data_IF_258243172619
#
_entry.id   IF_258243172619
#
_cell.length_a   1.000
_cell.length_b   1.000
_cell.length_c   1.000
_cell.angle_alpha   90.00
_cell.angle_beta   90.00
_cell.angle_gamma   90.00
#
_symmetry.space_group_name_H-M   'P 1'
#
loop_
_entity.id
_entity.type
_entity.pdbx_description
1 polymer ?
#
# COMPACT_ATOMS: atom_id res chain seq x y z
N UNK A 1 3.86 -10.81 6.05
CA UNK A 1 2.54 -12.06 5.58
C UNK A 1 1.48 -11.81 6.90
N UNK A 2 1.31 -12.88 7.82
CA UNK A 2 0.15 -13.40 8.61
C UNK A 2 -0.23 -12.39 9.84
N UNK A 3 1.20 -12.09 10.26
CA UNK A 3 1.36 -11.20 11.50
C UNK A 3 1.16 -9.91 11.31
N UNK A 4 0.78 -9.18 10.05
CA UNK A 4 0.67 -8.13 8.93
C UNK A 4 -0.52 -7.98 9.34
N UNK A 5 -1.31 -9.02 8.62
CA UNK A 5 -2.58 -8.77 8.40
C UNK A 5 -3.51 -8.74 9.42
N UNK A 6 -3.09 -9.80 10.61
CA UNK A 6 -3.54 -9.65 12.21
C UNK A 6 -3.68 -8.44 12.57
N UNK A 7 -2.22 -7.56 12.23
CA UNK A 7 -2.42 -6.32 13.33
C UNK A 7 -3.00 -5.35 12.11
N UNK A 8 -3.68 -5.54 11.46
CA UNK A 8 -4.46 -4.80 10.66
C UNK A 8 -6.21 -4.86 11.02
N UNK A 9 -6.01 -6.08 11.23
CA UNK A 9 -7.62 -6.62 11.90
C UNK A 9 -7.39 -6.25 13.73
N UNK A 10 -6.45 -6.15 13.78
CA UNK A 10 -6.74 -5.95 14.97
C UNK A 10 -6.81 -4.28 15.30
N UNK A 11 -6.01 -3.56 14.26
CA UNK A 11 -6.33 -1.71 14.03
C UNK A 11 -7.96 -1.50 13.79
N UNK A 12 -8.27 -2.88 13.05
CA UNK A 12 -10.17 -2.43 12.44
C UNK A 12 -10.46 -2.59 13.48
N UNK A 13 -10.59 -3.88 14.46
CA UNK A 13 -11.35 -4.18 15.76
C UNK A 13 -11.56 -2.99 16.72
N UNK A 14 -10.07 -1.80 16.93
CA UNK A 14 -10.59 -1.36 17.43
C UNK A 14 -10.93 0.09 17.40
N UNK A 15 -11.17 0.22 15.73
CA UNK A 15 -11.59 1.53 15.31
C UNK A 15 -12.90 1.55 14.93
N UNK A 16 -13.57 0.35 15.15
CA UNK A 16 -14.63 -0.30 14.79
C UNK A 16 -15.61 0.50 13.72
N UNK A 17 -14.13 0.65 12.34
CA UNK A 17 -14.61 1.35 11.39
C UNK A 17 -14.06 0.35 10.06
N UNK A 18 -14.92 -0.27 9.17
CA UNK A 18 -14.23 -0.74 7.77
C UNK A 18 -13.23 -0.23 6.98
N UNK A 19 -11.67 -0.32 6.71
CA UNK A 19 -10.87 0.21 5.83
C UNK A 19 -11.48 1.09 4.76
N UNK A 20 -11.43 2.09 3.92
CA UNK A 20 -11.53 2.75 2.89
C UNK A 20 -13.47 3.30 3.14
N UNK A 21 -13.88 3.11 4.50
CA UNK A 21 -14.68 3.53 4.80
C UNK A 21 -15.33 5.06 4.37
N UNK A 22 -14.29 5.77 4.71
CA UNK A 22 -14.67 7.03 5.08
C UNK A 22 -14.24 7.92 3.43
N UNK A 23 -13.16 7.30 3.05
CA UNK A 23 -12.74 7.98 1.42
C UNK A 23 -13.31 7.23 0.71
N UNK A 24 -13.96 6.15 0.63
CA UNK A 24 -14.35 5.53 -1.24
C UNK A 24 -15.59 6.89 -1.40
N UNK A 25 -16.44 7.58 -0.85
CA UNK A 25 -17.05 8.59 -2.12
C UNK A 25 -16.40 9.95 -2.43
N UNK A 26 -16.02 9.62 -1.22
CA UNK A 26 -14.83 11.16 -2.07
C UNK A 26 -13.78 10.51 -3.04
N UNK A 27 -13.17 9.70 -3.33
CA UNK A 27 -12.38 9.09 -4.30
C UNK A 27 -13.43 8.64 -5.52
N UNK A 28 -14.45 7.75 -5.21
CA UNK A 28 -15.43 7.81 -6.00
C UNK A 28 -16.08 9.20 -7.25
N UNK A 29 -16.02 10.13 -6.36
CA UNK A 29 -16.38 11.43 -6.94
C UNK A 29 -15.45 12.35 -7.75
N UNK A 30 -13.93 11.92 -6.96
CA UNK A 30 -13.16 12.45 -7.47
C UNK A 30 -12.81 11.64 -8.99
N UNK A 31 -12.69 10.56 -9.33
CA UNK A 31 -12.65 9.60 -10.24
C UNK A 31 -14.09 9.73 -11.26
N UNK A 32 -14.99 10.52 -11.10
CA UNK A 32 -15.84 10.79 -11.83
C UNK A 32 -15.75 11.92 -12.10
N UNK A 33 -15.03 13.03 -11.92
CA UNK A 33 -14.41 14.20 -12.27
C UNK A 33 -13.19 13.92 -13.15
N UNK A 34 -12.69 13.02 -13.32
CA UNK A 34 -11.63 12.67 -14.10
C UNK A 34 -12.11 11.87 -15.56
N UNK A 35 -13.01 10.92 -14.98
CA UNK A 35 -14.25 10.33 -16.43
C UNK A 35 -14.86 11.45 -17.15
N UNK A 36 -15.28 12.23 -16.69
CA UNK A 36 -15.98 13.09 -17.14
C UNK A 36 -15.40 14.11 -18.14
N UNK A 37 -14.05 14.30 -17.79
CA UNK A 37 -12.81 14.89 -18.52
C UNK A 37 -12.42 13.99 -19.67
N UNK A 38 -12.09 13.05 -19.47
CA UNK A 38 -11.70 11.77 -20.34
C UNK A 38 -12.71 11.71 -21.68
N UNK A 39 -14.64 11.47 -21.10
CA UNK A 39 -14.76 11.57 -22.34
C UNK A 39 -15.34 12.95 -23.08
N UNK A 40 -15.33 14.27 -22.24
CA UNK A 40 -15.26 15.68 -22.77
C UNK A 40 -14.01 15.20 -24.19
N UNK A 41 -13.07 15.05 -23.83
CA UNK A 41 -11.39 14.66 -24.73
C UNK A 41 -12.53 13.43 -25.66
N UNK A 42 -12.45 12.56 -25.43
CA UNK A 42 -13.35 11.72 -26.09
C UNK A 42 -14.41 12.09 -27.60
N UNK A 43 -15.27 13.23 -27.06
CA UNK A 43 -16.13 13.78 -28.03
C UNK A 43 -15.00 14.85 -28.93
N UNK A 44 -14.44 15.39 -28.97
CA UNK A 44 -13.07 15.66 -29.36
C UNK A 44 -12.24 15.37 -30.33
N UNK A 45 -11.74 13.86 -29.85
CA UNK A 45 -10.73 13.03 -30.88
C UNK A 45 -11.29 12.38 -31.62
N UNK A 46 -12.32 12.11 -31.63
CA UNK A 46 -13.67 11.74 -32.64
C UNK A 46 -12.87 10.04 -32.99
N UNK A 47 -13.56 9.26 -34.02
CA UNK A 47 -12.81 7.92 -33.94
C UNK A 47 -11.53 7.32 -33.96
N UNK A 48 -10.44 8.21 -33.35
CA UNK A 48 -9.49 7.72 -33.18
C UNK A 48 -8.99 7.67 -31.80
N UNK A 49 -9.98 7.79 -30.45
CA UNK A 49 -9.76 7.34 -29.12
C UNK A 49 -11.43 6.86 -28.71
N UNK A 50 -11.16 5.76 -27.71
CA UNK A 50 -12.53 5.42 -27.12
C UNK A 50 -12.12 5.11 -25.50
N UNK A 51 -12.52 5.23 -24.56
CA UNK A 51 -12.83 4.31 -23.48
C UNK A 51 -13.31 3.48 -23.69
N UNK A 52 -12.63 1.95 -22.90
CA UNK A 52 -13.10 0.96 -22.65
C UNK A 52 -14.22 0.73 -22.12
N UNK A 53 -15.45 0.50 -22.23
CA UNK A 53 -16.25 0.19 -21.52
C UNK A 53 -16.42 -0.28 -19.80
N UNK A 54 -15.33 -1.20 -19.52
CA UNK A 54 -14.93 -1.55 -18.31
C UNK A 54 -13.89 -1.04 -17.46
N UNK A 55 -13.08 0.22 -18.54
CA UNK A 55 -12.12 1.11 -17.49
C UNK A 55 -13.28 2.13 -16.60
N UNK A 56 -14.52 3.07 -17.27
CA UNK A 56 -14.95 3.67 -16.49
C UNK A 56 -15.73 2.46 -15.03
N UNK A 57 -16.28 1.81 -15.00
CA UNK A 57 -16.79 1.02 -14.12
C UNK A 57 -15.87 0.68 -12.95
N UNK A 58 -14.53 0.36 -13.70
CA UNK A 58 -13.39 -0.20 -12.85
C UNK A 58 -13.10 0.66 -12.07
N UNK A 59 -12.64 2.39 -12.53
CA UNK A 59 -12.25 3.00 -11.81
C UNK A 59 -13.01 4.27 -11.17
N UNK A 60 -14.12 4.11 -11.61
CA UNK A 60 -15.09 4.62 -10.31
C UNK A 60 -14.97 3.91 -9.09
N UNK A 61 -15.17 2.88 -9.31
CA UNK A 61 -14.86 1.85 -7.98
C UNK A 61 -14.24 2.44 -7.09
N UNK A 62 -14.35 3.00 -6.06
CA UNK A 62 -12.95 2.84 -5.00
C UNK A 62 -12.90 2.09 -4.40
N UNK A 63 -11.84 1.51 -3.50
CA UNK A 63 -10.70 0.30 -2.85
C UNK A 63 -11.69 -0.08 -2.02
N UNK A 64 -11.67 -1.43 -2.03
CA UNK A 64 -12.57 -2.26 -1.28
C UNK A 64 -11.41 -2.94 -0.01
N UNK A 65 -11.89 -3.25 0.87
CA UNK A 65 -11.37 -4.02 1.86
C UNK A 65 -10.30 -4.89 1.96
N UNK A 66 -10.51 -5.71 0.88
CA UNK A 66 -9.16 -6.77 0.62
C UNK A 66 -8.16 -6.11 -0.21
N UNK A 67 -9.10 -5.36 -1.22
CA UNK A 67 -7.63 -4.44 -1.75
C UNK A 67 -7.13 -3.57 -1.14
N UNK A 68 -7.68 -3.08 0.27
CA UNK A 68 -6.67 -1.95 0.61
C UNK A 68 -5.63 -2.91 1.86
N UNK A 69 -6.22 -4.08 2.52
CA UNK A 69 -5.37 -5.00 2.93
C UNK A 69 -4.20 -5.60 1.84
N UNK A 70 -4.75 -5.89 1.02
CA UNK A 70 -3.33 -6.11 -0.03
C UNK A 70 -2.38 -5.50 -0.33
N UNK A 71 -2.82 -4.30 -0.18
CA UNK A 71 -1.70 -2.84 -1.21
C UNK A 71 -1.43 -2.63 0.37
N UNK A 72 -1.88 -2.66 1.63
CA UNK A 72 -0.36 -1.94 2.47
C UNK A 72 0.49 -3.33 3.08
N UNK A 73 -0.03 -5.02 2.30
CA UNK A 73 0.67 -6.34 2.78
C UNK A 73 1.93 -6.08 1.70
N UNK A 74 1.74 -5.44 0.67
CA UNK A 74 2.38 -5.49 -0.54
C UNK A 74 3.45 -4.40 -0.04
N UNK A 75 3.24 -3.22 0.30
CA UNK A 75 3.61 -2.15 0.79
C UNK A 75 4.75 -2.73 1.92
N UNK A 76 4.44 -3.00 2.61
CA UNK A 76 5.28 -3.68 4.30
C UNK A 76 6.45 -4.69 3.91
N UNK A 77 5.64 -5.68 2.48
CA UNK A 77 6.84 -6.68 2.42
C UNK A 77 8.04 -6.20 1.45
N UNK A 78 7.57 -5.15 0.27
CA UNK A 78 8.68 -4.23 -0.20
C UNK A 78 9.54 -3.47 0.46
N UNK A 79 8.83 -2.83 1.65
CA UNK A 79 9.71 -1.95 2.75
C UNK A 79 10.95 -2.96 3.31
N UNK A 80 10.39 -3.70 4.08
CA UNK A 80 11.33 -4.70 4.76
C UNK A 80 12.44 -5.34 3.54
N UNK A 81 11.88 -5.90 2.91
CA UNK A 81 12.91 -6.33 1.55
C UNK A 81 14.22 -5.26 1.55
N UNK A 82 13.60 -4.30 1.19
CA UNK A 82 14.43 -3.29 0.67
C UNK A 82 15.87 -2.96 1.80
N UNK A 83 14.82 -2.71 3.13
CA UNK A 83 16.02 -2.86 4.09
C UNK A 83 16.58 -3.86 4.16
N UNK A 84 16.66 -5.11 3.89
CA UNK A 84 17.03 -6.01 4.14
C UNK A 84 18.28 -6.04 2.91
N UNK A 85 18.33 -5.80 1.51
CA UNK A 85 18.73 -5.81 0.43
C UNK A 85 19.92 -4.69 1.01
N UNK A 86 19.49 -3.33 1.30
CA UNK A 86 20.58 -2.38 1.26
C UNK A 86 21.26 -2.78 2.48
N UNK A 87 20.99 -3.48 3.80
CA UNK A 87 21.92 -4.29 4.87
C UNK A 87 23.04 -4.86 4.26
N UNK A 88 22.31 -6.10 3.04
CA UNK A 88 23.12 -7.16 2.59
C UNK A 88 24.46 -6.37 2.09
N UNK A 89 24.17 -5.34 0.77
CA UNK A 89 24.74 -5.30 -0.36
C UNK A 89 25.82 -3.87 0.35
N UNK A 90 25.58 -3.03 1.54
CA UNK A 90 26.06 -2.01 1.75
C UNK A 90 27.66 -2.72 3.14
N UNK A 91 26.65 -3.55 3.75
CA UNK A 91 27.51 -4.21 4.85
C UNK A 91 28.77 -5.38 4.35
N UNK A 92 29.70 -5.60 4.36
CA UNK A 92 30.91 -6.96 3.96
C UNK A 92 30.48 -7.70 4.88
N UNK A 93 30.24 -7.56 6.27
CA UNK A 93 29.52 -8.35 6.60
C UNK A 93 28.33 -9.40 7.52
N UNK A 94 28.34 -8.48 6.43
CA UNK A 94 26.65 -9.58 6.10
C UNK A 94 26.40 -10.11 4.57
N UNK A 95 26.91 -11.56 5.46
CA UNK A 95 27.31 -12.79 3.84
C UNK A 95 25.75 -12.87 2.99
N UNK A 96 24.28 -12.61 3.97
CA UNK A 96 23.10 -12.94 3.24
C UNK A 96 21.63 -12.54 3.93
N UNK A 97 20.74 -12.08 3.59
CA UNK A 97 19.34 -11.69 3.51
C UNK A 97 18.94 -12.37 5.11
N UNK A 98 18.93 -13.48 5.45
CA UNK A 98 18.37 -14.22 6.83
C UNK A 98 19.61 -13.33 8.03
N UNK A 99 20.85 -12.98 7.34
CA UNK A 99 21.54 -11.85 8.56
C UNK A 99 21.56 -10.67 8.77
N UNK A 100 20.97 -10.26 7.60
CA UNK A 100 20.27 -8.97 7.29
C UNK A 100 19.03 -8.43 7.93
N UNK A 101 18.48 -9.59 7.94
CA UNK A 101 16.63 -9.36 8.82
C UNK A 101 16.72 -9.26 10.00
N UNK A 102 17.34 -10.38 10.46
CA UNK A 102 18.16 -10.48 12.25
C UNK A 102 18.70 -9.09 12.86
N UNK A 103 19.87 -9.21 11.70
CA UNK A 103 20.43 -7.41 12.12
C UNK A 103 19.77 -6.43 12.64
N UNK A 104 19.01 -6.03 11.06
CA UNK A 104 17.91 -4.80 11.42
C UNK A 104 16.59 -5.43 12.41
N UNK A 105 16.41 -6.55 12.81
CA UNK A 105 15.34 -6.74 13.89
C UNK A 105 16.02 -6.55 15.54
N UNK A 106 17.41 -6.63 15.56
CA UNK A 106 18.01 -6.32 16.98
C UNK A 106 18.62 -4.79 16.98
N UNK A 107 18.84 -4.46 15.76
CA UNK A 107 19.16 -2.72 15.63
C UNK A 107 17.91 -2.15 15.79
N UNK A 108 16.31 -2.41 15.40
CA UNK A 108 15.53 -2.26 15.94
C UNK A 108 15.08 -2.09 17.07
N UNK A 109 14.91 -2.95 17.71
CA UNK A 109 14.69 -3.35 19.32
C UNK A 109 15.60 -3.04 20.20
N UNK A 110 17.14 -3.04 19.84
CA UNK A 110 17.75 -2.29 20.75
C UNK A 110 17.43 -0.40 20.97
N UNK A 111 17.05 0.44 19.37
CA UNK A 111 16.84 1.30 19.18
C UNK A 111 15.27 1.69 20.24
N UNK A 112 14.54 0.69 20.02
CA UNK A 112 13.39 0.58 20.88
C UNK A 112 13.94 1.18 22.52
N UNK A 113 14.82 0.33 23.12
CA UNK A 113 15.29 0.50 24.30
C UNK A 113 15.92 1.52 24.66
N UNK A 114 16.63 2.00 23.89
CA UNK A 114 17.51 3.32 23.91
C UNK A 114 16.69 4.41 24.15
N UNK A 115 15.74 4.68 23.54
CA UNK A 115 14.72 5.64 23.08
C UNK A 115 14.20 5.39 24.43
N UNK A 116 13.91 4.68 25.23
CA UNK A 116 13.40 4.44 26.85
C UNK A 116 13.87 4.55 27.72
N UNK A 117 15.40 5.22 27.72
CA UNK A 117 16.54 5.28 28.10
C UNK A 117 17.12 4.23 29.01
N UNK A 118 16.91 2.60 28.09
CA UNK A 118 17.89 2.07 29.32
C UNK A 118 19.28 1.66 27.69
#
# INVERSE_FOLDING_TARGET
GGVTVSYFEWVKNLSHIRFGRMQRRQEEARHQLLVDELERLDRYSGDNWSMSSNFKEKYLRGADELQLVRSGLDDTMRVAYQSFREAWHTRKDVPDLRTAAFLLAIERVAASYRAKGM
#
